data_IF_294708296375
#
_entry.id   IF_294708296375
#
_cell.length_a   1.000
_cell.length_b   1.000
_cell.length_c   1.000
_cell.angle_alpha   90.00
_cell.angle_beta   90.00
_cell.angle_gamma   90.00
#
_symmetry.space_group_name_H-M   'P 1'
#
loop_
_entity.id
_entity.type
_entity.pdbx_description
1 polymer ?
#
# COMPACT_ATOMS: atom_id res chain seq x y z
N UNK A 1 13.80 -17.04 34.64
CA UNK A 1 13.02 -15.68 33.68
C UNK A 1 12.10 -16.24 32.70
N UNK A 2 12.97 -17.03 31.32
CA UNK A 2 12.10 -17.80 30.39
C UNK A 2 10.89 -18.46 30.35
N UNK A 3 11.46 -19.69 31.19
CA UNK A 3 10.62 -20.79 31.04
C UNK A 3 9.38 -20.38 32.05
N UNK A 4 9.11 -19.56 33.06
CA UNK A 4 8.28 -18.98 34.20
C UNK A 4 7.42 -18.29 33.26
N UNK A 5 7.99 -16.99 32.61
CA UNK A 5 7.19 -16.58 31.62
C UNK A 5 5.98 -17.74 30.86
N UNK A 6 6.34 -18.50 30.06
CA UNK A 6 5.60 -19.42 29.55
C UNK A 6 4.44 -19.96 30.36
N UNK A 7 5.72 -20.39 31.23
CA UNK A 7 3.97 -20.85 32.51
C UNK A 7 3.22 -20.29 32.52
N UNK A 8 3.54 -18.78 32.70
CA UNK A 8 2.65 -17.91 33.34
C UNK A 8 1.35 -17.37 32.11
N UNK A 9 1.96 -17.07 31.33
CA UNK A 9 1.17 -17.05 29.62
C UNK A 9 0.40 -18.49 29.67
N UNK A 10 1.12 -19.71 29.50
CA UNK A 10 0.07 -20.76 29.45
C UNK A 10 -0.72 -20.87 30.37
N UNK A 11 -1.26 -20.63 31.50
CA UNK A 11 -2.19 -20.63 32.74
C UNK A 11 -3.01 -19.47 32.43
N UNK A 12 -2.45 -18.33 32.00
CA UNK A 12 -3.77 -17.53 31.56
C UNK A 12 -4.61 -17.64 30.65
N UNK A 13 -3.60 -18.23 29.19
CA UNK A 13 -4.48 -18.40 27.91
C UNK A 13 -4.89 -19.50 27.79
N UNK A 14 -4.57 -20.89 28.82
CA UNK A 14 -5.47 -22.22 29.04
C UNK A 14 -6.73 -22.20 30.01
N UNK A 15 -7.49 -21.14 30.22
CA UNK A 15 -8.35 -20.74 31.00
C UNK A 15 -9.48 -20.38 29.88
N UNK A 16 -9.46 -19.50 29.36
CA UNK A 16 -9.74 -18.58 28.56
C UNK A 16 -9.93 -19.36 26.87
N UNK A 17 -9.08 -19.78 26.79
CA UNK A 17 -9.08 -20.39 24.89
C UNK A 17 -8.35 -19.03 24.36
N UNK A 18 -8.07 -17.68 24.84
CA UNK A 18 -7.69 -16.58 24.38
C UNK A 18 -6.92 -15.64 25.19
N UNK A 19 -5.67 -15.07 24.98
CA UNK A 19 -5.28 -13.70 25.70
C UNK A 19 -5.19 -12.65 24.91
N UNK A 20 -5.82 -11.42 25.69
CA UNK A 20 -5.86 -9.86 25.12
C UNK A 20 -4.36 -9.44 24.90
N UNK A 21 -4.30 -8.95 23.57
CA UNK A 21 -2.97 -8.02 23.21
C UNK A 21 -2.47 -7.58 24.38
N UNK A 22 -3.20 -6.42 25.16
CA UNK A 22 -3.12 -5.90 26.25
C UNK A 22 -2.17 -6.52 27.77
N UNK A 23 -2.89 -7.68 27.67
CA UNK A 23 -2.59 -8.63 29.16
C UNK A 23 -1.24 -9.57 28.52
N UNK A 24 -1.07 -10.05 27.10
CA UNK A 24 0.27 -10.67 26.65
C UNK A 24 1.47 -9.46 27.09
N UNK A 25 1.02 -7.84 26.56
CA UNK A 25 2.08 -7.36 26.83
C UNK A 25 2.43 -6.60 28.26
N UNK A 26 1.37 -6.90 29.14
CA UNK A 26 1.79 -6.82 30.46
C UNK A 26 2.60 -7.77 31.23
N UNK A 27 2.56 -9.32 30.30
CA UNK A 27 2.80 -9.91 30.92
C UNK A 27 4.50 -10.43 30.53
N UNK A 28 4.55 -9.73 29.57
CA UNK A 28 6.29 -9.70 28.76
C UNK A 28 6.94 -8.70 29.51
N UNK A 29 8.12 -9.26 29.88
CA UNK A 29 9.11 -8.07 30.62
C UNK A 29 9.80 -7.55 29.26
N UNK A 30 10.16 -6.13 30.22
CA UNK A 30 10.97 -5.21 29.58
C UNK A 30 12.35 -5.16 29.10
N UNK A 31 12.58 -6.56 29.03
CA UNK A 31 13.86 -7.07 28.93
C UNK A 31 14.18 -7.88 27.18
N UNK A 32 12.46 -8.48 26.83
CA UNK A 32 12.51 -9.00 25.90
C UNK A 32 12.27 -8.31 24.69
N UNK A 33 12.82 -7.51 23.62
CA UNK A 33 12.90 -6.57 23.13
C UNK A 33 13.64 -7.16 21.63
N UNK A 34 14.08 -8.51 21.41
CA UNK A 34 14.20 -9.21 20.60
C UNK A 34 13.36 -9.60 19.51
N UNK A 35 13.06 -9.33 18.68
CA UNK A 35 11.76 -9.43 17.43
C UNK A 35 12.24 -11.63 17.33
N UNK A 36 13.31 -11.93 17.44
CA UNK A 36 13.14 -13.56 17.65
C UNK A 36 13.01 -14.53 18.62
N UNK A 37 12.94 -13.40 19.85
CA UNK A 37 12.74 -14.02 21.29
C UNK A 37 10.91 -14.14 21.28
N UNK A 38 10.25 -12.86 20.49
CA UNK A 38 9.08 -12.89 20.41
C UNK A 38 7.94 -13.56 19.35
N UNK A 39 9.48 -13.53 18.74
CA UNK A 39 8.48 -14.92 17.46
C UNK A 39 8.38 -16.40 17.98
N UNK A 40 9.35 -16.33 18.71
CA UNK A 40 9.44 -17.75 19.61
C UNK A 40 8.03 -18.03 20.40
N UNK A 41 7.70 -16.86 21.25
CA UNK A 41 6.86 -16.84 22.47
C UNK A 41 4.96 -16.95 20.89
N UNK A 42 5.00 -16.15 20.18
CA UNK A 42 4.13 -16.43 18.84
C UNK A 42 4.00 -17.94 18.80
N UNK A 43 5.11 -18.45 18.38
CA UNK A 43 4.84 -19.84 17.71
C UNK A 43 4.54 -20.80 18.94
N UNK A 44 4.89 -20.21 20.36
CA UNK A 44 4.76 -21.31 21.79
C UNK A 44 3.16 -21.41 21.98
N UNK A 45 2.68 -20.31 21.64
CA UNK A 45 1.26 -19.42 21.96
C UNK A 45 0.40 -20.29 20.91
N UNK A 46 0.68 -20.52 19.52
CA UNK A 46 -0.07 -21.18 18.50
C UNK A 46 0.12 -22.77 19.03
N UNK A 47 0.93 -23.30 18.83
CA UNK A 47 1.59 -24.98 19.25
C UNK A 47 0.98 -25.43 20.59
N UNK A 48 -0.16 -24.05 21.29
CA UNK A 48 -1.25 -24.66 22.66
C UNK A 48 -2.46 -24.19 22.46
N UNK A 49 -2.75 -23.81 21.17
CA UNK A 49 -3.91 -23.41 20.59
C UNK A 49 -4.05 -22.23 21.37
N UNK A 50 -3.78 -21.33 21.65
CA UNK A 50 -4.20 -19.75 22.34
C UNK A 50 -4.07 -18.87 21.27
N UNK A 51 -5.32 -18.26 21.25
CA UNK A 51 -5.28 -17.40 19.95
C UNK A 51 -5.37 -15.90 20.26
N UNK A 52 -4.62 -14.98 19.77
CA UNK A 52 -4.48 -13.46 20.62
C UNK A 52 -5.15 -12.73 19.97
N UNK A 53 -5.97 -12.21 20.96
CA UNK A 53 -7.57 -10.77 20.68
C UNK A 53 -6.78 -9.94 21.38
N UNK A 54 -7.74 -9.51 20.29
CA UNK A 54 -8.29 -7.50 20.37
C UNK A 54 -9.36 -6.99 20.98
N UNK A 55 -9.46 -6.70 22.52
CA UNK A 55 -10.72 -6.12 22.96
C UNK A 55 -11.05 -4.92 22.38
N UNK A 56 -12.15 -4.88 21.14
CA UNK A 56 -12.81 -3.37 20.96
C UNK A 56 -13.37 -2.44 22.09
N UNK A 57 -13.28 -1.44 22.09
CA UNK A 57 -14.01 -0.54 22.71
C UNK A 57 -15.46 -1.05 23.53
N UNK A 58 -15.90 -1.80 22.33
CA UNK A 58 -17.43 -2.08 22.07
C UNK A 58 -17.81 -3.52 23.42
N UNK A 59 -16.52 -3.91 23.61
CA UNK A 59 -16.56 -5.49 24.37
C UNK A 59 -16.61 -6.17 23.49
N UNK A 60 -16.31 -6.45 21.97
CA UNK A 60 -16.08 -8.03 21.48
C UNK A 60 -15.26 -8.30 21.75
N UNK A 61 -14.69 -8.95 21.63
CA UNK A 61 -13.31 -9.73 21.22
C UNK A 61 -13.33 -9.93 20.05
N UNK A 62 -12.50 -10.08 19.77
CA UNK A 62 -11.51 -10.14 17.47
C UNK A 62 -9.76 -11.16 17.72
N UNK A 63 -10.00 -11.88 16.42
CA UNK A 63 -8.67 -12.54 16.69
C UNK A 63 -7.83 -11.73 15.44
N UNK A 64 -6.63 -11.49 15.61
CA UNK A 64 -5.69 -10.79 14.84
C UNK A 64 -6.05 -10.50 13.40
N UNK A 65 -7.09 -11.82 12.55
CA UNK A 65 -7.58 -11.92 11.19
C UNK A 65 -8.61 -10.80 11.22
N UNK A 66 -9.27 -10.64 12.16
CA UNK A 66 -10.51 -9.65 12.25
C UNK A 66 -11.64 -10.63 12.36
N UNK A 67 -11.53 -11.69 12.93
CA UNK A 67 -12.83 -12.76 13.19
C UNK A 67 -13.26 -12.52 14.30
N UNK A 68 -14.77 -12.45 14.71
CA UNK A 68 -15.14 -12.61 16.22
C UNK A 68 -14.62 -13.95 16.82
N UNK A 69 -14.45 -13.88 17.94
CA UNK A 69 -13.90 -14.65 18.48
C UNK A 69 -15.28 -15.39 19.28
N UNK A 70 -15.33 -16.57 19.02
CA UNK A 70 -16.38 -17.40 19.74
C UNK A 70 -15.42 -18.58 20.37
N UNK A 71 -15.82 -18.63 21.82
CA UNK A 71 -15.05 -19.82 22.18
C UNK A 71 -16.04 -21.19 22.04
N UNK A 72 -14.33 -21.64 21.21
CA UNK A 72 -14.85 -23.50 20.68
C UNK A 72 -14.54 -24.05 22.35
N UNK A 73 -15.74 -24.24 22.91
CA UNK A 73 -15.49 -25.57 23.78
C UNK A 73 -15.09 -27.14 23.32
N UNK A 74 -13.92 -27.54 22.17
CA UNK A 74 -14.19 -28.75 22.37
C UNK A 74 -12.30 -29.07 21.99
N UNK A 75 -12.48 -30.25 23.13
CA UNK A 75 -10.71 -30.57 23.27
C UNK A 75 -11.11 -32.13 22.29
N UNK A 76 -11.58 -31.73 21.23
CA UNK A 76 -10.87 -33.38 20.26
C UNK A 76 -10.95 -32.77 18.90
N UNK A 77 -10.37 -31.87 18.08
CA UNK A 77 -10.20 -31.48 16.82
C UNK A 77 -8.63 -32.10 16.46
N UNK A 78 -8.02 -33.28 16.75
CA UNK A 78 -7.16 -33.63 15.86
C UNK A 78 -7.44 -33.82 14.51
N UNK A 79 -6.55 -33.30 13.91
CA UNK A 79 -6.34 -34.15 12.11
C UNK A 79 -7.04 -33.11 11.24
N UNK A 80 -5.81 -32.02 10.25
CA UNK A 80 -6.24 -31.72 8.98
C UNK A 80 -6.00 -30.39 9.13
N UNK A 81 -4.50 -29.61 9.09
CA UNK A 81 -4.45 -28.23 7.88
C UNK A 81 -2.90 -28.45 8.02
N UNK A 82 -2.50 -29.79 7.30
CA UNK A 82 -1.48 -29.40 6.01
C UNK A 82 -2.32 -29.67 4.90
N UNK A 83 -2.46 -29.39 3.69
CA UNK A 83 -3.04 -29.68 2.60
C UNK A 83 -3.63 -28.10 2.01
N UNK A 84 -3.31 -26.98 1.32
CA UNK A 84 -3.88 -26.73 0.30
C UNK A 84 -4.50 -25.25 0.71
N UNK A 85 -3.47 -24.31 0.71
CA UNK A 85 -3.76 -22.62 -0.31
C UNK A 85 -4.38 -22.88 -1.38
N UNK A 86 -5.87 -23.34 -1.49
CA UNK A 86 -6.47 -23.14 -2.36
C UNK A 86 -7.08 -21.66 -2.32
N UNK A 87 -6.89 -21.01 -3.56
CA UNK A 87 -6.93 -20.23 -4.01
C UNK A 87 -8.16 -20.09 -4.45
N UNK A 88 -8.76 -20.22 -3.52
CA UNK A 88 -10.59 -20.32 -3.99
C UNK A 88 -11.13 -18.59 -4.08
N UNK A 89 -10.68 -18.18 -5.57
CA UNK A 89 -11.39 -17.60 -6.60
C UNK A 89 -12.97 -17.45 -6.30
N UNK A 90 -13.45 -17.08 -4.80
CA UNK A 90 -14.95 -16.66 -4.23
C UNK A 90 -15.56 -15.24 -5.11
N UNK A 91 -15.28 -15.73 -6.16
CA UNK A 91 -16.77 -14.71 -7.84
C UNK A 91 -17.85 -14.60 -7.06
N UNK A 92 -17.69 -13.96 -5.84
CA UNK A 92 -19.17 -13.23 -5.48
C UNK A 92 -18.64 -11.50 -5.12
N UNK A 93 -18.50 -11.08 -6.47
CA UNK A 93 -18.64 -9.57 -6.78
C UNK A 93 -19.95 -9.80 -5.73
N UNK A 94 -19.92 -9.13 -4.65
CA UNK A 94 -20.99 -7.96 -3.93
C UNK A 94 -19.83 -7.10 -4.63
N UNK A 95 -21.08 -5.92 -4.91
CA UNK A 95 -20.44 -4.42 -5.50
C UNK A 95 -19.23 -3.67 -5.29
N UNK A 96 -18.22 -4.24 -5.78
CA UNK A 96 -16.57 -4.06 -4.94
C UNK A 96 -16.41 -2.55 -4.72
N UNK A 97 -16.72 -2.04 -3.51
CA UNK A 97 -16.65 -0.72 -3.85
C UNK A 97 -15.59 -0.12 -4.58
N UNK A 98 -15.78 1.79 -5.06
CA UNK A 98 -14.85 2.08 -5.92
C UNK A 98 -13.67 2.09 -5.12
N UNK A 99 -13.46 2.25 -3.75
CA UNK A 99 -12.20 2.42 -3.31
C UNK A 99 -11.58 1.04 -3.15
N UNK A 100 -12.23 -0.14 -3.13
CA UNK A 100 -11.25 -1.39 -3.16
C UNK A 100 -10.84 -2.02 -4.17
N UNK A 101 -11.21 -1.73 -5.74
CA UNK A 101 -10.91 -1.77 -6.67
C UNK A 101 -9.80 -0.70 -7.15
N UNK A 102 -9.79 0.13 -6.72
CA UNK A 102 -9.04 0.95 -7.10
C UNK A 102 -7.60 1.13 -6.24
N UNK A 103 -7.81 0.83 -4.73
CA UNK A 103 -6.25 0.03 -4.22
C UNK A 103 -5.81 -1.55 -4.51
N UNK A 104 -6.92 -2.18 -4.79
CA UNK A 104 -6.18 -3.35 -5.58
C UNK A 104 -5.34 -3.21 -7.00
N UNK A 105 -6.01 -2.51 -7.60
CA UNK A 105 -5.14 -2.01 -9.10
C UNK A 105 -4.24 -1.35 -8.63
N UNK A 106 -4.08 0.02 -7.76
CA UNK A 106 -2.97 0.41 -7.27
C UNK A 106 -1.88 -0.47 -6.98
N UNK A 107 -2.23 -1.35 -5.81
CA UNK A 107 -1.52 -2.66 -5.53
C UNK A 107 -0.71 -3.49 -6.56
N UNK A 108 -1.53 -3.55 -7.85
CA UNK A 108 -0.61 -4.16 -9.14
C UNK A 108 0.49 -3.51 -9.35
N UNK A 109 0.88 -2.55 -9.39
CA UNK A 109 2.49 -1.93 -9.37
C UNK A 109 3.35 -1.54 -8.32
N UNK A 110 4.66 -1.86 -8.49
CA UNK A 110 5.37 -1.84 -7.76
C UNK A 110 6.24 -0.27 -7.18
N UNK A 111 6.70 0.11 -6.34
CA UNK A 111 6.85 1.28 -6.18
C UNK A 111 8.18 1.43 -6.71
N UNK A 112 7.99 3.05 -7.01
CA UNK A 112 9.33 3.45 -8.02
C UNK A 112 10.85 3.25 -7.49
N UNK A 113 11.80 2.67 -7.73
CA UNK A 113 12.92 2.98 -7.10
C UNK A 113 13.57 4.43 -7.68
N UNK A 114 14.75 4.98 -6.93
CA UNK A 114 15.62 6.31 -7.40
C UNK A 114 15.99 6.37 -8.34
N UNK A 115 16.42 5.24 -9.13
CA UNK A 115 17.32 5.15 -10.40
C UNK A 115 15.64 4.98 -11.63
N UNK A 116 14.74 4.28 -11.36
CA UNK A 116 13.42 4.60 -12.01
C UNK A 116 13.18 6.06 -12.08
N UNK A 117 12.96 6.70 -10.84
CA UNK A 117 12.56 8.23 -10.93
C UNK A 117 13.53 8.84 -11.67
N UNK A 118 14.54 8.86 -11.40
CA UNK A 118 15.94 9.70 -12.03
C UNK A 118 15.70 9.68 -13.69
N UNK A 119 15.27 8.13 -14.50
CA UNK A 119 15.15 7.72 -15.49
C UNK A 119 13.44 8.31 -16.27
N UNK A 120 12.60 8.24 -15.47
CA UNK A 120 11.32 9.03 -15.90
C UNK A 120 11.75 10.16 -16.29
N UNK A 121 11.91 11.04 -15.05
CA UNK A 121 12.45 12.60 -15.01
C UNK A 121 12.74 12.98 -16.25
N UNK A 122 14.18 11.77 -16.59
CA UNK A 122 15.00 12.31 -17.69
C UNK A 122 14.25 12.73 -18.87
N UNK A 123 13.37 11.23 -19.20
CA UNK A 123 12.55 10.65 -20.55
C UNK A 123 11.29 11.82 -20.55
N UNK A 124 10.95 12.65 -19.37
CA UNK A 124 10.26 14.00 -19.14
C UNK A 124 10.51 15.07 -19.81
N UNK A 125 11.75 15.02 -19.28
CA UNK A 125 12.24 16.05 -19.85
C UNK A 125 12.73 16.34 -21.18
N UNK A 126 13.05 15.32 -21.72
CA UNK A 126 13.70 15.01 -23.24
C UNK A 126 12.09 15.03 -24.38
N UNK A 127 11.16 14.52 -23.85
CA UNK A 127 10.26 14.79 -24.41
C UNK A 127 9.56 16.22 -24.94
N UNK A 128 9.50 16.66 -22.99
CA UNK A 128 8.84 18.29 -23.12
C UNK A 128 10.09 19.10 -24.68
N UNK A 129 11.31 19.01 -24.13
CA UNK A 129 11.90 19.40 -24.93
C UNK A 129 11.93 19.27 -26.75
N UNK A 130 11.43 17.72 -27.07
CA UNK A 130 11.15 17.80 -28.47
C UNK A 130 9.53 18.32 -28.41
N UNK A 131 8.54 18.72 -28.18
CA UNK A 131 7.60 18.85 -28.32
C UNK A 131 7.55 20.84 -28.53
N UNK A 132 8.70 21.08 -27.57
CA UNK A 132 9.08 22.57 -28.19
C UNK A 132 9.57 22.88 -29.38
N UNK A 133 10.95 21.77 -29.67
CA UNK A 133 11.95 21.56 -30.80
C UNK A 133 10.25 21.67 -31.93
N UNK A 134 9.37 20.82 -31.80
CA UNK A 134 8.53 20.48 -33.23
C UNK A 134 7.90 21.56 -33.53
N UNK A 135 7.18 22.07 -32.30
CA UNK A 135 6.43 23.19 -32.42
C UNK A 135 7.23 24.81 -33.09
N UNK A 136 8.81 24.90 -32.74
CA UNK A 136 9.55 26.02 -33.51
C UNK A 136 9.81 25.68 -34.87
N UNK A 137 9.93 24.33 -35.14
CA UNK A 137 10.19 23.81 -36.44
C UNK A 137 9.10 23.95 -37.19
N UNK A 138 7.90 24.30 -37.11
CA UNK A 138 6.46 24.12 -38.03
C UNK A 138 6.38 25.35 -38.33
N UNK A 139 6.52 25.26 -40.42
CA UNK A 139 6.22 25.69 -41.38
C UNK A 139 4.76 26.00 -41.65
N UNK A 140 3.95 26.17 -41.11
CA UNK A 140 2.34 25.63 -41.29
C UNK A 140 2.33 27.35 -41.50
N UNK A 141 2.75 28.14 -40.62
CA UNK A 141 2.18 29.59 -41.08
C UNK A 141 1.32 29.94 -39.97
N UNK A 142 0.39 28.99 -39.86
CA UNK A 142 -0.65 29.17 -39.02
C UNK A 142 -0.41 30.53 -37.62
N UNK A 143 -1.35 31.15 -37.25
CA UNK A 143 -1.38 32.30 -36.48
C UNK A 143 -1.30 32.06 -34.63
N UNK A 144 -1.96 31.26 -34.51
CA UNK A 144 -2.32 29.88 -33.18
C UNK A 144 -0.88 29.64 -32.88
N UNK A 145 0.18 29.02 -34.20
CA UNK A 145 1.21 28.54 -33.93
C UNK A 145 2.58 29.09 -33.61
N UNK A 146 2.34 30.57 -34.41
CA UNK A 146 3.50 31.83 -34.15
C UNK A 146 3.06 32.33 -32.68
N UNK A 147 1.83 32.24 -32.50
CA UNK A 147 1.68 33.07 -30.86
C UNK A 147 1.61 31.76 -30.02
N UNK A 148 1.99 30.50 -29.95
CA UNK A 148 2.40 29.60 -28.85
C UNK A 148 4.03 29.83 -29.01
N UNK A 149 4.83 29.50 -30.19
CA UNK A 149 6.18 30.15 -30.04
C UNK A 149 6.62 31.07 -29.31
N UNK A 150 5.86 32.63 -29.48
CA UNK A 150 6.45 33.81 -29.19
C UNK A 150 5.90 33.58 -27.12
N UNK A 151 4.61 32.60 -27.17
CA UNK A 151 4.87 32.56 -25.89
C UNK A 151 5.73 31.81 -24.83
N UNK A 152 6.30 30.63 -25.70
CA UNK A 152 7.15 29.82 -25.46
C UNK A 152 8.20 30.72 -25.04
N UNK A 153 8.88 31.44 -25.88
CA UNK A 153 9.85 31.87 -25.74
C UNK A 153 9.73 33.04 -24.06
N UNK A 154 8.72 33.65 -23.76
CA UNK A 154 8.52 34.31 -22.57
C UNK A 154 8.54 33.68 -21.36
N UNK A 155 7.88 31.97 -21.68
CA UNK A 155 8.40 31.52 -20.61
C UNK A 155 9.97 31.24 -20.48
N UNK A 156 10.30 30.88 -21.37
CA UNK A 156 12.16 30.48 -21.19
C UNK A 156 12.69 31.72 -21.11
N UNK A 157 12.48 33.20 -21.09
CA UNK A 157 13.05 34.27 -20.71
C UNK A 157 12.52 34.48 -19.08
N UNK A 158 11.87 33.84 -18.91
CA UNK A 158 11.25 33.51 -16.96
C UNK A 158 12.49 32.87 -16.42
N UNK A 159 12.22 32.01 -17.06
CA UNK A 159 12.93 30.68 -16.54
C UNK A 159 13.46 29.45 -17.32
N UNK A 160 15.03 29.91 -17.49
CA UNK A 160 15.47 29.45 -18.60
C UNK A 160 16.28 27.54 -18.54
N UNK A 161 15.72 27.44 -17.53
CA UNK A 161 15.22 25.59 -17.33
C UNK A 161 14.33 24.95 -17.62
N UNK A 162 12.97 25.86 -18.29
CA UNK A 162 11.80 25.65 -19.10
C UNK A 162 11.49 24.20 -18.17
N UNK A 163 10.97 23.89 -16.97
CA UNK A 163 10.67 22.60 -16.12
C UNK A 163 9.40 22.63 -16.35
N UNK A 164 8.81 21.19 -17.03
CA UNK A 164 7.60 20.58 -17.62
C UNK A 164 6.79 20.79 -16.38
N UNK A 165 5.86 21.53 -17.08
CA UNK A 165 4.58 22.39 -16.23
C UNK A 165 3.19 21.74 -16.96
N UNK A 166 2.20 21.18 -16.33
CA UNK A 166 0.95 20.31 -16.41
C UNK A 166 0.38 21.65 -17.30
N UNK A 167 0.39 22.82 -16.98
CA UNK A 167 -0.27 24.08 -17.70
C UNK A 167 0.27 24.67 -18.81
N UNK A 168 1.55 24.46 -18.90
CA UNK A 168 2.19 24.91 -20.03
C UNK A 168 1.60 23.58 -21.29
N UNK A 169 1.87 22.47 -21.05
CA UNK A 169 1.11 21.50 -21.80
C UNK A 169 0.15 21.40 -22.39
N UNK A 170 -1.08 21.50 -21.49
CA UNK A 170 -2.62 21.67 -21.89
C UNK A 170 -2.60 22.99 -22.43
N UNK A 171 -2.23 23.91 -22.45
CA UNK A 171 -1.57 25.36 -23.17
C UNK A 171 -1.43 25.16 -24.47
N UNK A 172 -0.06 24.24 -24.64
CA UNK A 172 0.29 23.91 -26.00
C UNK A 172 -0.80 23.23 -26.56
N UNK A 173 -1.35 22.08 -26.17
CA UNK A 173 -2.44 21.05 -26.52
C UNK A 173 -3.73 21.68 -27.32
N UNK A 174 -4.17 22.80 -26.52
CA UNK A 174 -5.65 23.79 -26.49
C UNK A 174 -5.18 24.55 -27.61
N UNK A 175 -3.92 25.32 -27.98
CA UNK A 175 -3.58 25.66 -29.04
C UNK A 175 -3.14 24.93 -30.24
N UNK A 176 -3.07 24.15 -30.23
CA UNK A 176 -2.44 23.04 -31.89
C UNK A 176 -4.39 22.40 -31.71
N UNK A 177 -5.19 22.06 -31.02
CA UNK A 177 -6.60 22.02 -31.38
C UNK A 177 -7.26 22.71 -31.84
N UNK A 178 -7.18 23.96 -30.97
CA UNK A 178 -7.50 25.11 -32.26
C UNK A 178 -7.01 25.40 -33.33
N UNK A 179 -5.93 25.43 -33.66
CA UNK A 179 -5.92 25.68 -35.16
C UNK A 179 -5.82 24.44 -36.15
N UNK A 180 -5.84 23.05 -35.62
CA UNK A 180 -6.59 22.01 -36.17
C UNK A 180 -8.28 22.34 -36.88
N UNK A 181 -9.06 23.36 -36.41
CA UNK A 181 -10.22 23.51 -36.69
C UNK A 181 -10.30 24.22 -37.31
#
# INVERSE_FOLDING_TARGET
MLPELKENLLKAGKEEGCISFDDLNELLPDDIKDPNEIESIFNFLGAHSIEIVTVEKTGEKRTLSGEVWEKTDDPSAEGGHDEDIVLADDETHEAEETTTTYLREMGRFDLLTPEEEAKYSKTIRQGFESIISAIREDRSGVKEVQLLCERIDLWEKRDPTLKPKKQQLNFMRYTILSAAK
#
